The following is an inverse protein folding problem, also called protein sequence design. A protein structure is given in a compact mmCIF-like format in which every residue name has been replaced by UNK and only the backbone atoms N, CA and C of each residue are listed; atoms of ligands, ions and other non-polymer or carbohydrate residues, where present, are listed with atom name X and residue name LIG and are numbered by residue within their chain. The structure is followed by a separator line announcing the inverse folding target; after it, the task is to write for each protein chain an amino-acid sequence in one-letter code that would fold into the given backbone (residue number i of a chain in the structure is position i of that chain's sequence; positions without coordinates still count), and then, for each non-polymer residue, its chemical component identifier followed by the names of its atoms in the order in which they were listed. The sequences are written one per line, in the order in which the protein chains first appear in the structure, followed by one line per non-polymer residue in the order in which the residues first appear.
data_IF_234101551534
#
_entry.id   IF_234101551534
#
_cell.length_a   1.000
_cell.length_b   1.000
_cell.length_c   1.000
_cell.angle_alpha   90.00
_cell.angle_beta   90.00
_cell.angle_gamma   90.00
#
_symmetry.space_group_name_H-M   'P 1'
#
loop_
_entity.id
_entity.type
_entity.pdbx_description
1 polymer ?
#
# COMPACT_ATOMS: atom_id res chain seq x y z
N UNK A 1 -6.51 -5.09 -6.63
CA UNK A 1 -5.67 -7.41 -5.94
C UNK A 1 -4.19 -6.44 -5.01
N UNK A 2 -4.49 -6.71 -3.94
CA UNK A 2 -3.21 -7.30 -2.80
C UNK A 2 -2.28 -8.19 -3.67
N UNK A 3 -0.95 -8.16 -4.21
CA UNK A 3 0.07 -8.77 -4.00
C UNK A 3 0.38 -10.05 -3.14
N UNK A 4 -0.38 -11.57 -3.79
CA UNK A 4 -0.51 -12.37 -2.69
C UNK A 4 1.01 -13.59 -3.23
N UNK A 5 1.63 -12.92 -3.59
CA UNK A 5 3.31 -13.24 -4.08
C UNK A 5 3.75 -12.34 -3.37
N UNK A 6 5.08 -13.27 -3.03
CA UNK A 6 6.60 -12.15 -3.00
C UNK A 6 6.97 -11.64 -4.49
N UNK A 7 7.28 -10.55 -5.03
CA UNK A 7 7.91 -10.21 -5.94
C UNK A 7 9.23 -11.09 -5.70
N UNK A 8 9.84 -11.12 -4.84
CA UNK A 8 11.44 -11.77 -5.19
C UNK A 8 11.77 -13.70 -5.26
N UNK A 9 10.98 -14.16 -4.70
CA UNK A 9 10.52 -15.53 -4.68
C UNK A 9 9.31 -16.13 -5.37
N UNK A 10 8.20 -15.84 -5.51
CA UNK A 10 7.03 -15.84 -6.28
C UNK A 10 6.85 -16.57 -5.38
N UNK A 11 6.47 -16.47 -3.94
CA UNK A 11 5.65 -17.84 -2.89
C UNK A 11 4.90 -16.96 -2.65
N UNK A 12 3.22 -17.84 -2.45
CA UNK A 12 2.32 -17.07 -2.08
C UNK A 12 1.88 -17.18 -0.47
N UNK A 13 2.81 -17.29 0.58
CA UNK A 13 2.18 -17.13 1.73
C UNK A 13 3.44 -16.55 2.49
N UNK A 14 3.33 -15.87 3.88
CA UNK A 14 4.10 -15.51 5.27
C UNK A 14 4.93 -13.90 4.59
N UNK A 15 3.61 -12.76 4.94
CA UNK A 15 4.57 -11.20 4.80
C UNK A 15 4.62 -10.72 6.22
N UNK A 16 5.47 -10.62 6.93
CA UNK A 16 5.50 -9.60 8.23
C UNK A 16 4.82 -8.13 7.34
N UNK A 17 4.17 -7.63 7.74
CA UNK A 17 4.34 -5.91 7.80
C UNK A 17 5.48 -5.31 9.09
N UNK A 18 6.21 -4.76 8.59
CA UNK A 18 7.05 -4.01 9.72
C UNK A 18 6.73 -2.90 9.61
N UNK A 19 6.07 -2.02 8.77
CA UNK A 19 5.87 -0.21 9.13
C UNK A 19 4.97 0.10 8.29
N UNK A 20 4.29 1.10 8.78
CA UNK A 20 2.92 1.96 7.71
C UNK A 20 4.05 2.96 7.39
N UNK A 21 4.05 3.24 6.37
CA UNK A 21 5.01 4.49 5.27
C UNK A 21 3.97 4.96 4.66
N UNK A 22 4.36 6.44 4.06
CA UNK A 22 3.58 7.08 3.06
C UNK A 22 4.14 7.27 1.69
N UNK A 23 4.12 6.56 1.15
CA UNK A 23 4.66 6.81 -0.17
C UNK A 23 4.20 8.16 -0.67
N UNK A 24 5.21 8.75 -1.65
CA UNK A 24 4.43 9.83 -2.51
C UNK A 24 4.59 9.46 -3.92
N UNK A 25 3.47 9.36 -4.59
CA UNK A 25 3.51 8.70 -6.02
C UNK A 25 2.94 9.64 -7.19
N UNK A 26 3.62 10.40 -7.89
CA UNK A 26 3.26 11.30 -8.31
C UNK A 26 2.40 12.66 -7.66
N UNK A 27 2.02 13.16 -7.60
CA UNK A 27 1.59 14.26 -6.78
C UNK A 27 0.40 13.91 -5.89
N UNK A 28 0.15 12.63 -5.32
CA UNK A 28 -0.42 11.69 -4.56
C UNK A 28 0.39 10.83 -3.38
N UNK A 29 -0.03 11.78 -1.92
CA UNK A 29 0.18 10.57 -1.06
C UNK A 29 -0.64 9.38 -0.91
N UNK A 30 0.17 8.18 -0.59
CA UNK A 30 -0.60 7.36 -0.77
C UNK A 30 0.07 6.10 0.37
N UNK A 31 -0.89 5.56 0.93
CA UNK A 31 -0.47 4.85 2.12
C UNK A 31 -0.13 3.27 1.66
N UNK A 32 1.22 2.96 2.56
CA UNK A 32 1.87 2.24 1.88
C UNK A 32 2.20 1.00 2.70
N UNK A 33 2.70 0.10 3.05
CA UNK A 33 3.14 -1.34 3.67
C UNK A 33 4.97 -1.61 3.78
N UNK A 34 5.56 -1.10 4.50
CA UNK A 34 6.65 -2.38 4.29
C UNK A 34 6.62 -3.65 4.64
N UNK A 35 6.89 -5.28 3.25
CA UNK A 35 6.73 -6.27 4.02
C UNK A 35 7.74 -6.59 4.34
N UNK A 36 8.28 -7.91 4.52
CA UNK A 36 9.47 -8.73 4.46
C UNK A 36 8.39 -10.17 4.06
N UNK A 37 9.25 -10.68 3.37
CA UNK A 37 8.74 -12.23 3.06
C UNK A 37 9.61 -13.19 3.98
N UNK A 38 8.40 -13.87 4.48
CA UNK A 38 9.09 -14.96 5.21
C UNK A 38 9.79 -15.88 4.66
N UNK A 39 9.57 -16.34 3.78
CA UNK A 39 10.71 -17.85 2.74
C UNK A 39 11.64 -17.24 2.79
N UNK A 40 11.72 -15.95 1.99
CA UNK A 40 13.16 -15.36 1.40
C UNK A 40 13.62 -14.07 2.02
N UNK A 41 12.97 -13.62 3.02
CA UNK A 41 13.77 -12.35 3.78
C UNK A 41 13.90 -11.31 2.44
N UNK A 42 13.15 -11.16 1.85
CA UNK A 42 12.65 -10.03 0.93
C UNK A 42 12.01 -9.20 0.85
N UNK A 43 12.45 -8.10 1.04
CA UNK A 43 11.82 -6.95 1.48
C UNK A 43 11.05 -6.05 0.58
N UNK A 44 9.89 -5.52 0.31
CA UNK A 44 9.08 -5.20 -0.80
C UNK A 44 7.92 -4.10 -0.04
N UNK A 45 7.47 -2.89 -0.81
CA UNK A 45 6.34 -2.20 -0.47
C UNK A 45 5.27 -2.68 -1.24
N UNK A 46 4.02 -2.72 -0.62
CA UNK A 46 2.99 -2.48 -0.89
C UNK A 46 1.87 -1.26 -0.88
N UNK A 47 1.48 -0.86 -1.79
CA UNK A 47 0.31 0.08 -1.84
C UNK A 47 -0.64 -0.59 -1.57
N UNK A 48 -1.33 -0.56 -0.48
CA UNK A 48 -2.83 -0.66 -0.46
C UNK A 48 -4.26 0.33 -0.73
N UNK A 49 -4.21 0.31 -2.13
CA UNK A 49 -5.32 1.19 -2.74
C UNK A 49 -6.64 1.02 -1.86
N UNK A 50 -6.81 1.78 -0.74
CA UNK A 50 -8.11 1.18 0.21
C UNK A 50 -9.27 1.22 -0.58
N UNK A 51 -10.00 0.67 -1.43
CA UNK A 51 -11.23 0.54 -1.88
C UNK A 51 -11.92 1.26 -1.21
N UNK A 52 -12.08 1.50 0.28
CA UNK A 52 -12.80 1.92 1.17
C UNK A 52 -12.94 3.55 1.02
N UNK A 53 -12.04 4.30 0.45
CA UNK A 53 -11.59 5.73 0.56
C UNK A 53 -12.03 6.79 -0.69
N UNK A 54 -13.02 5.92 -1.23
CA UNK A 54 -13.25 6.62 -2.47
C UNK A 54 -14.69 7.39 -2.09
N UNK A 55 -14.92 7.93 -0.67
CA UNK A 55 -15.99 9.05 0.07
C UNK A 55 -15.07 9.85 1.48
N UNK A 56 -14.77 10.53 0.73
CA UNK A 56 -14.31 12.17 0.80
C UNK A 56 -13.36 13.18 -0.31
N UNK A 57 -13.89 13.26 -0.92
CA UNK A 57 -14.32 14.46 -1.72
C UNK A 57 -14.73 16.01 -0.97
N UNK A 58 -13.32 16.70 -0.22
CA UNK A 58 -13.98 17.41 0.34
C UNK A 58 -14.69 18.57 -0.60
N UNK A 59 -16.12 18.34 -0.66
CA UNK A 59 -16.72 19.70 -1.03
C UNK A 59 -16.49 20.99 -0.83
N UNK A 60 -15.49 20.99 -2.07
CA UNK A 60 -15.38 22.84 -2.05
C UNK A 60 -16.79 24.10 -1.95
N UNK A 61 -17.41 23.37 -0.99
CA UNK A 61 -18.49 25.12 -0.63
C UNK A 61 -17.81 26.01 -0.75
N UNK A 62 -17.68 26.98 -1.95
CA UNK A 62 -17.38 27.84 -2.39
C UNK A 62 -19.04 28.69 -2.85
N UNK A 63 -19.52 29.17 -1.95
CA UNK A 63 -20.83 30.26 -2.16
C UNK A 63 -20.60 31.35 -1.23
N UNK A 64 -20.55 32.68 -2.56
CA UNK A 64 -21.02 34.30 -2.22
C UNK A 64 -20.80 34.38 -0.80
#
# INVERSE_FOLDING_TARGET
MPTKFCPHCGERNGFQVNFNIVCRIGDKEERCYLRTCKDCGGRFITIQKDERMKEAEPETSAKD
#
